data_IF_393770273311
#
_entry.id   IF_393770273311
#
_cell.length_a   1.000
_cell.length_b   1.000
_cell.length_c   1.000
_cell.angle_alpha   90.00
_cell.angle_beta   90.00
_cell.angle_gamma   90.00
#
_symmetry.space_group_name_H-M   'P 1'
#
loop_
_entity.id
_entity.type
_entity.pdbx_description
1 polymer ?
#
# COMPACT_ATOMS: atom_id res chain seq x y z
N UNK A 1 -10.01 34.80 2.25
CA UNK A 1 -10.02 33.60 2.05
C UNK A 1 -9.44 33.41 0.16
N UNK A 2 -9.99 33.29 -0.75
CA UNK A 2 -9.80 32.91 -1.94
C UNK A 2 -8.07 33.94 -2.44
N UNK A 3 -7.96 35.06 -1.25
CA UNK A 3 -6.83 36.00 -1.88
C UNK A 3 -5.73 34.58 -0.38
N UNK A 4 -5.74 34.51 0.09
CA UNK A 4 -5.23 33.62 1.16
C UNK A 4 -4.93 32.04 0.01
N UNK A 5 -5.55 31.36 -0.02
CA UNK A 5 -5.71 30.36 -1.36
C UNK A 5 -4.78 30.63 -2.50
N UNK A 6 -5.02 31.67 -3.05
CA UNK A 6 -3.92 32.42 -4.24
C UNK A 6 -2.44 32.72 -3.81
N UNK A 7 -2.71 33.51 -2.89
CA UNK A 7 -1.17 33.58 -2.01
C UNK A 7 -0.40 32.41 -1.84
N UNK A 8 -1.18 31.39 -1.20
CA UNK A 8 -0.17 30.06 -0.46
C UNK A 8 0.19 29.50 -1.93
N UNK A 9 -0.74 29.39 -2.41
CA UNK A 9 -0.93 28.09 -3.72
C UNK A 9 0.25 28.64 -4.87
N UNK A 10 0.15 29.82 -5.25
CA UNK A 10 0.95 30.81 -6.12
C UNK A 10 2.35 31.75 -5.53
N UNK A 11 2.17 32.35 -5.08
CA UNK A 11 3.06 33.27 -4.71
C UNK A 11 4.23 32.36 -3.58
N UNK A 12 3.88 31.47 -3.20
CA UNK A 12 4.97 30.51 -2.37
C UNK A 12 5.66 29.73 -3.55
N UNK A 13 4.71 29.55 -4.45
CA UNK A 13 5.25 28.28 -5.62
C UNK A 13 5.07 27.36 -5.03
N UNK A 14 3.73 26.81 -4.25
CA UNK A 14 3.66 25.71 -3.77
C UNK A 14 2.69 25.16 -4.60
N UNK A 15 2.01 26.09 -5.90
CA UNK A 15 1.53 25.22 -6.97
C UNK A 15 2.35 23.99 -7.73
N UNK A 16 3.99 24.29 -7.74
CA UNK A 16 4.99 23.21 -8.40
C UNK A 16 5.01 22.13 -7.44
N UNK A 17 4.18 22.03 -6.51
CA UNK A 17 4.45 20.84 -5.02
C UNK A 17 2.97 19.71 -5.89
N UNK A 18 2.61 20.60 -6.44
CA UNK A 18 1.48 19.96 -6.76
C UNK A 18 1.33 18.73 -8.04
N UNK A 19 2.04 18.73 -8.72
CA UNK A 19 2.07 18.28 -9.76
C UNK A 19 3.59 17.35 -9.26
N UNK A 20 4.44 17.16 -8.17
CA UNK A 20 5.17 16.42 -7.80
C UNK A 20 4.48 15.84 -6.75
N UNK A 21 3.91 16.22 -6.06
CA UNK A 21 2.64 15.25 -5.11
C UNK A 21 2.33 14.32 -6.14
N UNK A 22 1.52 14.42 -7.49
CA UNK A 22 1.03 13.83 -7.93
C UNK A 22 2.13 13.36 -8.48
N UNK A 23 2.56 12.85 -8.87
CA UNK A 23 3.70 12.30 -9.81
C UNK A 23 4.30 11.45 -8.79
N UNK A 24 4.43 11.83 -7.67
CA UNK A 24 4.83 10.78 -6.81
C UNK A 24 3.86 10.06 -6.21
N UNK A 25 2.51 9.86 -5.85
CA UNK A 25 1.21 9.32 -5.39
C UNK A 25 0.91 8.26 -6.96
N UNK A 26 1.24 8.94 -8.14
CA UNK A 26 1.12 8.13 -9.04
C UNK A 26 1.86 6.64 -9.16
N UNK A 27 3.15 7.15 -8.80
CA UNK A 27 5.01 6.11 -8.85
C UNK A 27 4.27 5.00 -7.75
N UNK A 28 4.06 5.41 -6.34
CA UNK A 28 3.53 5.14 -5.36
C UNK A 28 2.45 3.77 -5.54
N UNK A 29 1.18 4.03 -6.70
CA UNK A 29 0.10 3.71 -7.05
C UNK A 29 0.51 2.58 -7.95
N UNK A 30 1.07 2.62 -8.54
CA UNK A 30 1.44 2.29 -9.56
C UNK A 30 2.53 0.98 -9.42
N UNK A 31 3.60 1.16 -8.65
CA UNK A 31 4.24 0.45 -7.90
C UNK A 31 3.47 -0.56 -6.62
N UNK A 32 2.28 -0.65 -6.33
CA UNK A 32 1.58 -1.02 -5.14
C UNK A 32 1.00 -1.53 -5.71
N UNK A 33 0.26 -1.44 -6.97
CA UNK A 33 -0.79 -2.17 -7.78
C UNK A 33 0.31 -3.40 -8.37
N UNK A 34 1.26 -3.22 -8.82
CA UNK A 34 1.84 -4.40 -9.43
C UNK A 34 2.36 -4.89 -8.26
N UNK A 35 2.77 -4.91 -7.18
CA UNK A 35 3.31 -5.63 -6.11
C UNK A 35 2.49 -6.30 -5.51
N UNK A 36 0.86 -5.49 -5.36
CA UNK A 36 -0.35 -6.08 -4.64
C UNK A 36 -0.73 -7.12 -6.00
N UNK A 37 -0.70 -6.81 -7.14
CA UNK A 37 -1.10 -7.82 -7.87
C UNK A 37 -0.24 -9.14 -8.02
N UNK A 38 0.82 -8.92 -7.68
CA UNK A 38 1.46 -10.45 -7.56
C UNK A 38 1.58 -11.36 -6.33
N UNK A 39 1.68 -10.25 -5.15
CA UNK A 39 1.38 -10.82 -3.81
C UNK A 39 -0.39 -11.37 -3.65
N UNK A 40 -0.93 -10.50 -4.41
CA UNK A 40 -2.63 -11.47 -4.76
C UNK A 40 -3.10 -12.28 -5.46
N UNK A 41 -2.11 -12.49 -6.38
CA UNK A 41 -1.99 -13.70 -7.33
C UNK A 41 -1.52 -15.05 -6.40
N UNK A 42 -0.25 -14.75 -5.80
CA UNK A 42 0.43 -15.63 -5.07
C UNK A 42 -0.36 -16.22 -3.94
N UNK A 43 -0.80 -15.19 -3.04
CA UNK A 43 -1.99 -16.15 -1.84
C UNK A 43 -3.12 -16.47 -2.12
N UNK A 44 -3.51 -15.70 -3.85
CA UNK A 44 -5.35 -15.87 -4.13
C UNK A 44 -4.60 -17.63 -4.13
N UNK A 45 -3.52 -18.20 -4.71
CA UNK A 45 -3.58 -19.68 -5.41
C UNK A 45 -3.07 -20.07 -4.14
N UNK A 46 -2.42 -19.94 -2.81
CA UNK A 46 -2.73 -20.70 -2.14
C UNK A 46 -3.45 -20.58 -0.72
N UNK A 47 -4.78 -19.90 -0.85
CA UNK A 47 -5.86 -20.20 -0.50
C UNK A 47 -6.68 -20.83 -1.19
N UNK A 48 -6.75 -21.60 -2.77
CA UNK A 48 -7.25 -22.46 -3.23
C UNK A 48 -6.64 -23.92 -3.47
N UNK A 49 -5.44 -23.59 -2.58
CA UNK A 49 -4.53 -25.22 -2.33
C UNK A 49 -4.83 -26.16 -1.09
N UNK A 50 -4.74 -26.77 -1.91
CA UNK A 50 -5.44 -28.49 -0.76
C UNK A 50 -3.94 -28.28 0.42
N UNK A 51 -3.47 -27.86 0.16
CA UNK A 51 -2.80 -27.62 1.43
C UNK A 51 -2.95 -26.62 2.53
N UNK A 52 -3.12 -27.00 3.51
CA UNK A 52 -4.09 -26.90 4.88
C UNK A 52 -2.73 -25.60 5.27
N UNK A 53 -1.88 -25.42 5.66
CA UNK A 53 -0.04 -24.94 5.48
C UNK A 53 -0.98 -23.60 5.06
N UNK A 54 -0.64 -23.59 4.27
CA UNK A 54 -0.53 -22.59 2.71
C UNK A 54 -2.18 -21.73 3.11
N UNK A 55 -2.95 -22.42 3.16
CA UNK A 55 -4.06 -22.16 3.33
C UNK A 55 -3.92 -20.70 4.61
N UNK A 56 -4.09 -21.13 6.14
CA UNK A 56 -3.69 -20.61 7.14
C UNK A 56 -3.21 -19.79 7.18
N UNK A 57 -1.71 -19.55 6.00
CA UNK A 57 -1.02 -18.21 5.99
C UNK A 57 -1.27 -17.45 5.65
N UNK A 58 -2.34 -17.78 4.39
CA UNK A 58 -3.28 -16.66 3.41
C UNK A 58 -3.91 -16.08 4.23
N UNK A 59 -4.94 -16.86 4.84
CA UNK A 59 -6.21 -16.45 5.79
C UNK A 59 -5.35 -15.59 6.83
N UNK A 60 -4.45 -15.81 7.68
CA UNK A 60 -3.93 -14.51 8.34
C UNK A 60 -3.33 -13.39 7.73
N UNK A 61 -2.78 -13.58 6.81
CA UNK A 61 -2.29 -12.68 6.22
C UNK A 61 -3.48 -11.28 5.79
N UNK A 62 -4.54 -11.78 4.72
CA UNK A 62 -5.71 -11.57 4.34
C UNK A 62 -6.55 -10.44 5.67
N UNK A 63 -6.44 -11.41 6.48
CA UNK A 63 -7.26 -10.80 8.19
C UNK A 63 -6.82 -9.68 8.81
N UNK A 64 -5.14 -10.00 9.14
CA UNK A 64 -4.71 -9.42 9.58
C UNK A 64 -4.55 -8.07 9.22
N UNK A 65 -4.20 -8.00 7.72
CA UNK A 65 -3.75 -6.94 7.07
C UNK A 65 -5.36 -5.86 6.91
N UNK A 66 -6.44 -6.60 6.24
CA UNK A 66 -7.65 -6.38 6.33
C UNK A 66 -8.30 -5.41 7.51
N UNK A 67 -8.00 -6.12 8.66
CA UNK A 67 -8.42 -5.71 9.74
C UNK A 67 -8.13 -4.48 10.34
N UNK A 68 -6.71 -3.73 9.79
CA UNK A 68 -5.73 -2.70 10.65
C UNK A 68 -6.11 -1.89 9.66
N UNK A 69 -6.37 -0.42 9.81
CA UNK A 69 -6.47 0.78 9.18
C UNK A 69 -5.42 1.05 8.21
N UNK A 70 -5.15 1.92 7.32
CA UNK A 70 -4.06 1.76 6.39
C UNK A 70 -2.85 2.95 7.11
N UNK A 71 -3.55 3.60 7.60
CA UNK A 71 -2.95 4.91 8.45
C UNK A 71 -1.94 4.40 9.52
N UNK A 72 -2.88 3.29 10.69
CA UNK A 72 -2.10 3.05 11.61
C UNK A 72 -1.20 1.60 10.36
N UNK A 73 -1.33 1.03 9.81
CA UNK A 73 -0.39 0.07 9.17
C UNK A 73 1.09 0.56 8.76
N UNK A 74 0.79 1.66 8.04
CA UNK A 74 1.82 2.77 7.09
C UNK A 74 2.87 2.90 8.60
N UNK A 75 2.37 3.40 9.99
CA UNK A 75 2.94 4.23 11.07
C UNK A 75 3.64 2.90 11.67
N UNK A 76 3.02 1.38 11.30
CA UNK A 76 3.71 0.40 12.13
C UNK A 76 5.08 0.11 11.38
N UNK A 77 4.96 0.01 9.87
CA UNK A 77 5.63 -0.42 9.16
C UNK A 77 6.98 1.12 9.10
N UNK A 78 6.76 2.10 9.09
CA UNK A 78 7.60 3.02 8.94
C UNK A 78 8.17 3.36 10.44
N UNK A 79 7.93 3.20 11.54
CA UNK A 79 8.67 3.19 13.02
C UNK A 79 8.97 2.33 13.51
N UNK A 80 8.37 0.85 13.52
CA UNK A 80 8.25 -0.17 14.16
C UNK A 80 9.27 -0.90 13.09
N UNK A 81 9.10 -0.96 11.98
CA UNK A 81 9.54 -2.15 11.17
C UNK A 81 11.24 -1.87 10.44
N UNK A 82 10.79 -0.97 9.77
CA UNK A 82 11.84 -0.11 8.37
C UNK A 82 13.00 0.85 9.25
N UNK A 83 12.57 1.61 10.02
CA UNK A 83 13.16 2.51 11.16
C UNK A 83 13.97 1.96 11.59
N UNK A 84 14.20 1.14 12.04
CA UNK A 84 15.01 0.47 12.80
C UNK A 84 15.70 -0.38 12.24
N UNK A 85 15.05 -1.11 10.79
CA UNK A 85 16.38 -1.76 9.85
C UNK A 85 17.20 -0.25 9.24
N UNK A 86 17.03 1.00 9.74
CA UNK A 86 18.04 1.93 8.52
C UNK A 86 17.05 2.64 7.30
N UNK A 87 16.01 1.89 7.00
CA UNK A 87 15.50 2.23 5.79
C UNK A 87 13.86 3.51 6.28
N UNK A 88 14.79 4.80 6.29
CA UNK A 88 13.76 5.55 6.86
C UNK A 88 12.82 6.73 4.72
N UNK A 89 13.04 5.84 4.26
CA UNK A 89 12.28 6.64 2.91
C UNK A 89 10.98 6.71 2.97
N UNK A 90 10.66 7.74 3.01
CA UNK A 90 8.80 7.33 3.42
C UNK A 90 8.71 7.22 1.97
N UNK A 91 8.78 7.37 0.83
CA UNK A 91 8.09 6.58 -0.81
C UNK A 91 8.36 5.14 -0.99
N UNK A 92 9.83 4.54 -0.49
CA UNK A 92 9.76 3.15 -0.30
C UNK A 92 8.82 2.59 0.86
N UNK A 93 8.74 3.27 2.11
CA UNK A 93 8.01 2.14 2.78
C UNK A 93 6.02 2.82 2.35
N UNK A 94 5.99 3.40 1.84
CA UNK A 94 4.60 3.51 1.07
C UNK A 94 4.04 2.51 0.15
N UNK A 95 5.17 2.31 -0.31
CA UNK A 95 5.58 1.74 -1.89
C UNK A 95 4.91 0.24 -1.44
N UNK A 96 5.95 -0.20 -0.21
CA UNK A 96 5.70 -1.31 -0.01
C UNK A 96 4.67 -1.55 0.96
N UNK A 97 4.30 -0.62 2.15
CA UNK A 97 3.12 -1.05 2.36
C UNK A 97 1.27 -0.68 2.10
N UNK A 98 1.58 0.37 0.79
CA UNK A 98 0.10 0.13 0.03
C UNK A 98 0.41 -1.11 -0.66
N UNK A 99 1.19 -1.96 -1.15
CA UNK A 99 1.66 -3.21 -2.01
C UNK A 99 0.78 -4.33 -1.30
N UNK A 100 1.80 -4.48 -0.09
CA UNK A 100 1.44 -5.47 0.95
C UNK A 100 -0.49 -5.16 1.57
N UNK A 101 -1.05 -3.84 1.53
CA UNK A 101 -1.79 -3.72 2.04
C UNK A 101 -3.22 -3.91 0.73
N UNK A 102 -2.63 -3.79 -0.67
CA UNK A 102 -3.53 -4.56 -1.94
C UNK A 102 -3.53 -5.79 -2.58
N UNK A 103 -1.95 -5.86 -1.91
CA UNK A 103 -2.38 -7.60 -2.29
C UNK A 103 -2.99 -8.37 -1.15
N UNK A 104 -3.40 -8.18 0.01
CA UNK A 104 -4.75 -8.47 0.88
C UNK A 104 -5.91 -8.80 0.04
N UNK A 105 -6.21 -7.07 -0.54
CA UNK A 105 -7.58 -7.27 -1.14
C UNK A 105 -7.29 -8.05 -2.01
N UNK A 106 -6.31 -7.91 -3.49
CA UNK A 106 -5.85 -8.85 -4.57
C UNK A 106 -6.05 -10.32 -4.16
N UNK A 107 -5.68 -10.45 -3.13
CA UNK A 107 -5.67 -12.00 -2.71
C UNK A 107 -7.56 -12.79 -2.56
N UNK A 108 -8.22 -11.77 -1.90
CA UNK A 108 -9.53 -11.91 -2.20
C UNK A 108 -10.07 -12.06 -3.38
N UNK A 109 -10.24 -10.92 -4.36
CA UNK A 109 -10.53 -10.68 -5.33
C UNK A 109 -10.54 -11.86 -6.39
N UNK A 110 -8.90 -12.10 -6.37
CA UNK A 110 -8.50 -12.99 -7.16
C UNK A 110 -8.92 -14.76 -7.14
N UNK A 111 -9.19 -14.83 -5.78
CA UNK A 111 -9.37 -16.01 -5.25
C UNK A 111 -10.98 -16.50 -5.67
N UNK A 112 -11.69 -15.43 -5.53
CA UNK A 112 -13.48 -15.15 -6.13
C UNK A 112 -13.49 -15.22 -7.67
N UNK A 113 -12.51 -15.10 -8.12
CA UNK A 113 -12.74 -14.98 -9.62
C UNK A 113 -12.33 -16.18 -9.83
N UNK A 114 -11.30 -17.11 -9.27
CA UNK A 114 -10.92 -18.34 -9.70
C UNK A 114 -11.85 -19.63 -9.15
N UNK A 115 -12.51 -19.54 -8.28
CA UNK A 115 -13.46 -20.60 -7.73
C UNK A 115 -14.67 -19.91 -8.50
#
# INVERSE_FOLDING_TARGET
MWQSFYKTMIADGRWLLIPKGLGVTLLIAFCAIIIGSVLGCMFALFKISRKKVLNIIADVYVTVIRGIPMATQLMIFYFVIFSPMGMSNAVLVAIISFGINSGAYCTEIFRAGIQ
#
